data_IF_847277558411
#
_entry.id   IF_847277558411
#
_cell.length_a   1.000
_cell.length_b   1.000
_cell.length_c   1.000
_cell.angle_alpha   90.00
_cell.angle_beta   90.00
_cell.angle_gamma   90.00
#
_symmetry.space_group_name_H-M   'P 1'
#
loop_
_entity.id
_entity.type
_entity.pdbx_description
1 polymer ?
#
# COMPACT_ATOMS: atom_id res chain seq x y z
N UNK A 1 48.17 -13.32 -11.15
CA UNK A 1 46.79 -13.92 -11.25
C UNK A 1 46.25 -12.37 -10.87
N UNK A 2 45.21 -12.21 -11.61
CA UNK A 2 44.50 -11.11 -11.74
C UNK A 2 43.14 -10.96 -11.40
N UNK A 3 42.46 -10.71 -10.72
CA UNK A 3 40.64 -10.94 -10.42
C UNK A 3 40.16 -9.01 -10.16
N UNK A 4 38.69 -9.32 -11.04
CA UNK A 4 37.65 -8.38 -11.33
C UNK A 4 37.05 -8.48 -9.95
N UNK A 5 36.96 -7.46 -9.75
CA UNK A 5 35.45 -7.61 -8.68
C UNK A 5 34.61 -6.57 -8.85
N UNK A 6 33.29 -6.94 -8.93
CA UNK A 6 32.30 -5.87 -9.65
C UNK A 6 31.26 -5.91 -8.49
N UNK A 7 31.26 -6.35 -7.21
CA UNK A 7 30.10 -6.27 -6.46
C UNK A 7 29.06 -7.17 -6.94
N UNK A 8 27.83 -6.60 -6.86
CA UNK A 8 26.76 -7.45 -7.54
C UNK A 8 26.00 -6.04 -8.51
N UNK A 9 25.67 -6.55 -9.51
CA UNK A 9 25.09 -5.64 -10.63
C UNK A 9 23.09 -6.32 -10.88
N UNK A 10 22.93 -5.32 -11.01
CA UNK A 10 21.24 -5.71 -10.64
C UNK A 10 20.71 -5.33 -12.51
N UNK A 11 20.36 -6.57 -13.78
CA UNK A 11 20.14 -8.08 -13.08
C UNK A 11 21.29 -9.13 -13.41
N UNK A 12 21.40 -8.77 -14.53
CA UNK A 12 21.98 -9.53 -15.48
C UNK A 12 23.65 -9.18 -16.05
N UNK A 13 24.75 -9.69 -15.98
CA UNK A 13 26.16 -9.03 -17.35
C UNK A 13 26.69 -10.08 -17.77
N UNK A 14 27.19 -9.43 -18.78
CA UNK A 14 28.76 -10.29 -19.12
C UNK A 14 29.82 -9.12 -19.21
N UNK A 15 31.20 -9.45 -18.85
CA UNK A 15 32.06 -8.66 -18.61
C UNK A 15 33.05 -9.10 -19.65
N UNK A 16 34.10 -7.91 -20.26
CA UNK A 16 35.22 -7.81 -20.98
C UNK A 16 35.98 -7.37 -20.53
N UNK A 17 37.56 -7.41 -21.04
CA UNK A 17 38.27 -6.65 -20.24
C UNK A 17 39.33 -6.90 -22.06
N UNK A 18 39.84 -5.63 -22.40
CA UNK A 18 40.43 -5.44 -23.49
C UNK A 18 39.45 -5.85 -25.14
N UNK A 19 38.15 -6.16 -24.83
CA UNK A 19 37.43 -6.83 -25.80
C UNK A 19 37.18 -8.17 -25.43
N UNK A 20 37.98 -9.05 -24.81
CA UNK A 20 37.84 -10.71 -24.14
C UNK A 20 37.10 -10.99 -23.28
N UNK A 21 36.17 -11.78 -23.25
CA UNK A 21 35.17 -11.88 -22.05
C UNK A 21 35.68 -12.88 -21.09
N UNK A 22 35.59 -12.31 -20.18
CA UNK A 22 36.05 -12.61 -18.83
C UNK A 22 35.02 -13.31 -17.63
N UNK A 23 33.42 -12.84 -18.13
CA UNK A 23 32.67 -13.54 -16.86
C UNK A 23 31.71 -13.21 -17.29
N UNK A 24 30.53 -13.97 -17.10
CA UNK A 24 29.11 -13.78 -17.32
C UNK A 24 28.48 -14.37 -15.45
N UNK A 25 26.90 -13.19 -15.82
CA UNK A 25 26.33 -13.66 -14.43
C UNK A 25 25.44 -13.63 -14.49
N UNK A 26 24.34 -14.25 -14.11
CA UNK A 26 22.65 -14.02 -14.04
C UNK A 26 22.26 -14.07 -12.50
N UNK A 27 21.32 -12.70 -12.19
CA UNK A 27 20.65 -12.74 -10.73
C UNK A 27 21.07 -11.24 -10.22
N UNK A 28 20.56 -10.57 -10.00
CA UNK A 28 20.36 -9.32 -9.21
C UNK A 28 21.28 -9.20 -8.06
N UNK A 29 21.40 -10.38 -6.93
CA UNK A 29 21.98 -10.37 -5.67
C UNK A 29 22.76 -11.06 -5.88
N UNK A 30 23.43 -11.85 -6.86
CA UNK A 30 25.09 -12.63 -6.85
C UNK A 30 26.05 -11.68 -7.09
N UNK A 31 26.96 -12.42 -6.35
CA UNK A 31 28.62 -11.57 -6.66
C UNK A 31 29.29 -12.07 -8.24
N UNK A 32 29.98 -10.62 -8.26
CA UNK A 32 30.68 -10.89 -9.38
C UNK A 32 32.25 -11.05 -8.72
N UNK A 33 32.86 -11.87 -9.14
CA UNK A 33 34.22 -11.73 -8.85
C UNK A 33 35.24 -13.08 -10.09
N UNK A 34 36.03 -12.21 -10.85
CA UNK A 34 35.80 -12.92 -12.47
C UNK A 34 37.67 -12.68 -12.04
N UNK A 35 37.80 -14.05 -12.35
CA UNK A 35 39.69 -14.42 -12.90
C UNK A 35 39.95 -13.84 -13.94
N UNK A 36 40.71 -12.99 -14.08
CA UNK A 36 41.71 -12.02 -15.50
C UNK A 36 42.52 -13.13 -15.73
N UNK A 37 42.41 -13.60 -17.18
CA UNK A 37 43.50 -14.70 -17.62
C UNK A 37 44.41 -13.89 -18.08
N UNK A 38 45.89 -14.32 -17.67
CA UNK A 38 47.45 -14.20 -18.13
C UNK A 38 47.41 -13.71 -19.35
N UNK A 39 47.68 -12.34 -19.53
CA UNK A 39 47.92 -11.42 -21.05
C UNK A 39 46.87 -10.82 -21.30
N UNK A 40 45.12 -10.48 -21.05
CA UNK A 40 44.61 -9.96 -21.13
C UNK A 40 44.62 -8.26 -20.80
N UNK A 41 45.39 -8.23 -19.59
CA UNK A 41 45.81 -6.78 -18.99
C UNK A 41 46.89 -6.13 -19.82
N UNK A 42 47.15 -4.76 -20.06
CA UNK A 42 47.80 -4.03 -20.78
C UNK A 42 48.08 -3.09 -19.89
N UNK A 43 48.84 -1.96 -20.11
CA UNK A 43 49.57 -0.69 -19.30
C UNK A 43 48.08 0.38 -19.57
N UNK A 44 47.58 0.15 -20.39
CA UNK A 44 46.18 0.83 -20.48
C UNK A 44 44.98 -0.18 -20.56
N UNK A 45 44.11 0.08 -19.88
CA UNK A 45 42.95 -1.13 -20.17
C UNK A 45 41.64 -0.62 -20.37
N UNK A 46 40.89 -1.61 -21.18
CA UNK A 46 39.00 -0.84 -21.28
C UNK A 46 38.56 -1.80 -20.22
N UNK A 47 37.47 -1.78 -19.67
CA UNK A 47 36.37 -2.37 -19.27
C UNK A 47 34.96 -2.31 -19.61
N UNK A 48 34.53 -3.57 -20.45
CA UNK A 48 33.14 -3.33 -20.80
C UNK A 48 32.02 -3.90 -20.47
N UNK A 49 31.06 -3.83 -19.47
CA UNK A 49 29.72 -4.26 -19.24
C UNK A 49 28.56 -4.35 -20.29
N UNK A 50 28.37 -5.34 -20.45
CA UNK A 50 26.70 -5.23 -20.88
C UNK A 50 26.15 -5.89 -19.81
N UNK A 51 24.96 -4.95 -19.45
CA UNK A 51 24.24 -5.38 -18.19
C UNK A 51 22.65 -5.26 -19.01
N UNK A 52 22.28 -5.99 -18.52
CA UNK A 52 20.54 -6.53 -18.72
C UNK A 52 19.71 -6.15 -17.24
N UNK A 53 18.90 -5.44 -17.55
CA UNK A 53 18.13 -4.91 -16.38
C UNK A 53 16.37 -5.09 -16.75
N UNK A 54 15.65 -5.72 -16.12
CA UNK A 54 14.58 -6.24 -16.35
C UNK A 54 13.55 -5.91 -15.22
N UNK A 55 13.84 -5.55 -14.28
CA UNK A 55 12.66 -4.08 -13.19
C UNK A 55 13.90 -3.25 -12.68
N UNK A 56 12.92 -2.44 -12.60
CA UNK A 56 13.55 -1.70 -11.42
C UNK A 56 14.85 -0.70 -11.69
N UNK A 57 15.42 -0.67 -10.51
CA UNK A 57 16.90 0.09 -11.08
C UNK A 57 18.18 -0.89 -11.26
N UNK A 58 18.55 -0.85 -12.66
CA UNK A 58 20.05 -1.46 -13.12
C UNK A 58 21.56 -0.72 -12.92
N UNK A 59 22.39 -1.34 -12.91
CA UNK A 59 23.52 -1.34 -12.76
C UNK A 59 24.49 -1.77 -11.72
N UNK A 60 25.46 -1.33 -11.79
CA UNK A 60 26.53 -1.42 -10.51
C UNK A 60 26.33 -1.03 -9.50
N UNK A 61 25.79 -1.69 -8.32
CA UNK A 61 25.87 -1.12 -7.03
C UNK A 61 26.29 -2.01 -5.99
N UNK A 62 26.93 -1.29 -5.05
CA UNK A 62 27.40 -2.22 -3.65
C UNK A 62 28.57 -0.76 -2.98
N UNK A 63 29.28 -1.48 -2.32
CA UNK A 63 30.46 -0.57 -1.58
C UNK A 63 31.45 -0.56 -2.02
N UNK A 64 31.97 0.81 -2.52
CA UNK A 64 33.14 1.51 -3.33
C UNK A 64 34.33 0.79 -2.93
N UNK A 65 34.71 0.31 -1.87
CA UNK A 65 36.11 -0.85 -2.05
C UNK A 65 35.48 -1.84 -2.55
N UNK A 66 34.81 -2.30 -2.40
CA UNK A 66 34.15 -4.05 -3.51
C UNK A 66 34.29 -3.81 -4.82
N UNK A 67 34.16 -2.89 -5.37
CA UNK A 67 34.55 -2.53 -6.70
C UNK A 67 36.25 -2.15 -7.30
N UNK A 68 36.81 -3.22 -7.75
CA UNK A 68 38.19 -2.91 -7.50
C UNK A 68 38.77 -4.39 -8.83
N UNK A 69 39.91 -3.84 -9.23
CA UNK A 69 40.86 -5.38 -9.90
C UNK A 69 42.18 -4.61 -9.33
N UNK A 70 42.05 -6.40 -8.42
CA UNK A 70 43.32 -7.09 -8.09
C UNK A 70 44.39 -7.58 -8.79
N UNK A 71 45.65 -7.10 -9.26
CA UNK A 71 46.87 -7.79 -9.80
C UNK A 71 47.88 -7.86 -9.01
N UNK A 72 48.38 -9.54 -8.03
CA UNK A 72 49.28 -9.62 -7.50
C UNK A 72 48.80 -9.04 -6.32
N UNK A 73 49.81 -8.10 -5.44
CA UNK A 73 49.31 -7.62 -4.33
C UNK A 73 48.58 -6.20 -4.41
N UNK A 74 48.46 -5.69 -5.34
CA UNK A 74 47.89 -4.41 -5.86
C UNK A 74 46.42 -3.95 -6.12
N UNK A 75 45.88 -3.79 -5.35
CA UNK A 75 44.33 -3.07 -5.25
C UNK A 75 44.11 -1.87 -6.38
N UNK A 76 43.44 -1.92 -7.56
CA UNK A 76 43.26 -0.67 -8.25
C UNK A 76 41.36 -0.28 -7.91
N UNK A 77 41.24 0.59 -7.25
CA UNK A 77 39.52 1.25 -6.99
C UNK A 77 39.10 0.93 -8.37
N UNK A 78 38.04 0.74 -8.87
CA UNK A 78 37.24 0.84 -10.09
C UNK A 78 36.00 1.66 -9.88
N UNK A 79 35.53 1.91 -8.35
CA UNK A 79 34.64 3.12 -7.79
C UNK A 79 34.92 4.19 -8.67
N UNK A 80 33.54 4.83 -9.19
CA UNK A 80 33.42 6.15 -9.63
C UNK A 80 32.68 6.65 -10.82
N UNK A 81 33.11 7.34 -11.68
CA UNK A 81 33.06 8.05 -13.10
C UNK A 81 32.62 6.52 -13.89
N UNK A 82 31.40 5.84 -14.51
CA UNK A 82 31.55 5.15 -15.49
C UNK A 82 31.09 6.14 -16.95
N UNK A 83 31.44 5.32 -17.89
CA UNK A 83 30.63 5.95 -19.14
C UNK A 83 29.24 5.08 -19.56
N UNK A 84 28.12 5.22 -20.03
CA UNK A 84 27.13 4.11 -20.53
C UNK A 84 26.56 4.46 -21.55
N UNK A 85 26.28 3.45 -22.29
CA UNK A 85 24.94 4.11 -23.07
C UNK A 85 23.81 2.72 -23.08
N UNK A 86 23.03 2.89 -23.44
CA UNK A 86 21.31 2.49 -23.39
C UNK A 86 21.34 2.01 -25.13
N UNK A 87 21.62 0.28 -24.73
CA UNK A 87 21.60 0.01 -26.06
C UNK A 87 20.33 -0.66 -27.23
N UNK A 88 19.56 -0.98 -26.15
CA UNK A 88 17.81 -1.38 -26.42
C UNK A 88 17.23 -1.03 -25.00
N UNK A 89 16.25 -0.90 -25.40
CA UNK A 89 14.98 -0.71 -24.50
C UNK A 89 13.39 -1.41 -24.90
N UNK A 90 12.84 -1.78 -24.23
CA UNK A 90 11.46 -2.59 -24.18
C UNK A 90 10.72 -2.01 -25.02
N UNK A 91 10.72 0.00 -24.80
CA UNK A 91 10.12 0.41 -25.14
C UNK A 91 10.24 0.81 -26.97
N UNK A 92 11.73 0.47 -27.25
CA UNK A 92 12.09 0.55 -28.97
C UNK A 92 11.46 -0.39 -29.58
N UNK A 93 11.06 -1.13 -29.17
CA UNK A 93 10.01 -2.72 -29.49
C UNK A 93 8.74 -2.46 -29.49
N UNK A 94 7.85 -2.04 -29.11
CA UNK A 94 6.65 -1.68 -28.39
C UNK A 94 6.52 -2.77 -27.56
N UNK A 95 7.52 -3.54 -26.65
CA UNK A 95 7.39 -4.56 -25.74
C UNK A 95 7.28 -4.37 -24.74
N UNK A 96 5.38 -4.42 -24.03
CA UNK A 96 5.25 -4.65 -22.67
C UNK A 96 5.81 -6.39 -22.21
N UNK A 97 6.56 -6.60 -21.48
CA UNK A 97 6.78 -7.51 -20.62
C UNK A 97 5.67 -7.46 -19.47
N UNK A 98 4.66 -7.99 -19.68
CA UNK A 98 3.69 -8.43 -18.62
C UNK A 98 4.17 -9.61 -17.78
N UNK A 99 4.38 -9.51 -16.38
CA UNK A 99 4.64 -10.48 -15.76
C UNK A 99 3.45 -11.43 -15.69
N UNK A 100 3.26 -12.75 -15.32
CA UNK A 100 2.29 -13.76 -15.17
C UNK A 100 1.55 -12.98 -14.46
N UNK A 101 1.61 -12.56 -13.39
CA UNK A 101 0.36 -12.15 -12.77
C UNK A 101 -0.68 -10.63 -13.34
N UNK A 102 -0.22 -10.11 -14.26
CA UNK A 102 -0.63 -9.03 -14.86
C UNK A 102 -1.64 -9.89 -16.85
N UNK A 103 -1.33 -10.87 -16.52
CA UNK A 103 -2.40 -11.62 -17.90
C UNK A 103 -3.65 -12.22 -17.02
N UNK A 104 -4.91 -12.23 -17.95
CA UNK A 104 -6.22 -12.32 -17.12
C UNK A 104 -6.15 -13.92 -16.68
N UNK A 105 -6.73 -13.71 -15.75
CA UNK A 105 -7.50 -15.40 -15.71
C UNK A 105 -6.08 -16.33 -15.24
N UNK A 106 -4.88 -16.19 -14.71
CA UNK A 106 -3.61 -16.87 -14.76
C UNK A 106 -3.81 -17.43 -13.03
N UNK A 107 -3.75 -15.99 -12.77
CA UNK A 107 -3.73 -16.58 -10.94
C UNK A 107 -5.12 -16.98 -10.80
N UNK A 108 -6.28 -16.84 -11.27
CA UNK A 108 -7.46 -17.57 -11.04
C UNK A 108 -7.15 -18.91 -11.34
N UNK A 109 -6.99 -19.44 -12.29
CA UNK A 109 -6.57 -20.89 -12.87
C UNK A 109 -6.15 -21.28 -12.05
N UNK A 110 -4.83 -21.23 -12.03
CA UNK A 110 -4.12 -21.64 -11.19
C UNK A 110 -3.86 -22.17 -9.79
N UNK A 111 -4.53 -20.87 -8.79
CA UNK A 111 -4.70 -20.80 -7.23
C UNK A 111 -5.72 -20.96 -6.94
N UNK A 112 -6.80 -20.53 -7.23
CA UNK A 112 -8.08 -19.96 -6.91
C UNK A 112 -8.84 -21.73 -7.19
N UNK A 113 -8.68 -21.86 -9.06
CA UNK A 113 -9.97 -22.67 -9.17
C UNK A 113 -9.61 -24.11 -8.95
N UNK A 114 -8.87 -24.35 -8.51
CA UNK A 114 -8.26 -25.80 -7.81
C UNK A 114 -8.71 -25.81 -6.13
N UNK A 115 -9.15 -24.78 -5.70
CA UNK A 115 -9.80 -24.61 -4.78
C UNK A 115 -11.68 -24.67 -4.20
N UNK A 116 -11.77 -24.46 -5.79
CA UNK A 116 -13.36 -24.22 -5.77
C UNK A 116 -13.80 -25.91 -5.30
N UNK A 117 -15.17 -25.44 -4.66
CA UNK A 117 -15.54 -26.89 -4.11
C UNK A 117 -15.16 -27.14 -2.82
N UNK A 118 -13.93 -27.09 -2.23
CA UNK A 118 -13.11 -26.92 -0.60
C UNK A 118 -14.51 -26.31 0.30
N UNK A 119 -14.81 -26.98 1.18
CA UNK A 119 -15.43 -26.54 2.60
C UNK A 119 -14.84 -25.71 2.82
N UNK A 120 -15.82 -24.50 3.40
CA UNK A 120 -15.02 -23.00 4.22
C UNK A 120 -16.15 -22.53 4.52
N UNK A 121 -15.65 -21.72 6.01
CA UNK A 121 -16.32 -20.91 6.01
C UNK A 121 -17.26 -19.55 6.02
N UNK A 122 -16.37 -19.21 4.89
CA UNK A 122 -15.70 -17.99 5.28
C UNK A 122 -14.59 -17.68 4.28
N UNK A 123 -13.80 -16.07 3.77
CA UNK A 123 -12.82 -15.61 3.32
C UNK A 123 -12.29 -14.33 4.67
N UNK A 124 -11.31 -14.41 4.57
CA UNK A 124 -10.16 -13.28 5.06
C UNK A 124 -9.17 -12.69 3.89
N UNK A 125 -9.48 -11.39 3.87
CA UNK A 125 -8.94 -10.64 2.69
C UNK A 125 -8.04 -9.59 2.75
N UNK A 126 -6.80 -9.07 2.89
CA UNK A 126 -6.13 -8.50 3.00
C UNK A 126 -5.15 -8.07 1.74
N UNK A 127 -5.46 -7.23 0.81
CA UNK A 127 -4.76 -6.65 0.02
C UNK A 127 -6.00 -5.14 -0.78
N UNK A 128 -5.18 -4.22 -1.39
CA UNK A 128 -5.44 -3.50 -1.84
C UNK A 128 -4.47 -2.38 -2.58
N UNK A 129 -3.21 -2.59 -1.61
CA UNK A 129 -1.67 -1.64 -1.91
C UNK A 129 -1.71 -1.27 -3.67
N UNK A 130 -1.59 -2.26 -4.07
CA UNK A 130 -1.11 -1.96 -5.67
C UNK A 130 -2.12 -1.58 -6.84
N UNK A 131 -3.29 -1.50 -5.93
CA UNK A 131 -4.47 -0.99 -7.03
C UNK A 131 -4.53 0.71 -6.38
N UNK A 132 -3.80 1.48 -5.69
CA UNK A 132 -3.96 2.80 -5.20
C UNK A 132 -3.50 3.40 -6.66
N UNK A 133 -3.02 3.35 -7.47
CA UNK A 133 -2.80 4.31 -8.69
C UNK A 133 -4.02 4.09 -9.58
N UNK A 134 -4.98 2.75 -9.35
CA UNK A 134 -6.12 2.73 -10.29
C UNK A 134 -7.27 2.17 -9.33
N UNK A 135 -7.36 3.31 -8.22
CA UNK A 135 -8.28 3.14 -6.76
C UNK A 135 -9.57 3.60 -7.66
N UNK A 136 -9.93 3.73 -8.95
CA UNK A 136 -11.66 4.12 -9.07
C UNK A 136 -11.49 2.67 -9.99
N UNK A 137 -11.44 1.91 -9.99
CA UNK A 137 -11.21 0.45 -10.52
C UNK A 137 -12.17 -0.42 -9.49
N UNK A 138 -11.09 -0.39 -8.37
CA UNK A 138 -11.20 -0.83 -7.63
C UNK A 138 -12.92 -0.68 -6.76
N UNK A 139 -13.28 0.03 -7.20
CA UNK A 139 -14.73 0.10 -6.61
C UNK A 139 -15.54 -1.00 -7.53
N UNK A 140 -15.21 -1.04 -9.04
CA UNK A 140 -15.98 -2.26 -9.52
C UNK A 140 -15.43 -3.61 -9.43
N UNK A 141 -13.78 -3.78 -9.03
CA UNK A 141 -13.39 -4.73 -9.05
C UNK A 141 -13.80 -5.51 -8.08
N UNK A 142 -13.16 -5.02 -6.64
CA UNK A 142 -13.12 -5.57 -5.48
C UNK A 142 -15.08 -6.55 -5.32
N UNK A 143 -15.95 -5.82 -5.38
CA UNK A 143 -17.17 -6.46 -5.47
C UNK A 143 -17.54 -7.13 -6.12
N UNK A 144 -16.41 -6.96 -7.50
CA UNK A 144 -16.70 -8.40 -8.59
C UNK A 144 -16.07 -9.55 -8.14
N UNK A 145 -15.18 -9.68 -7.99
CA UNK A 145 -14.13 -10.52 -7.10
C UNK A 145 -15.08 -11.38 -6.30
N UNK A 146 -15.57 -11.10 -5.06
CA UNK A 146 -16.57 -11.30 -4.17
C UNK A 146 -17.18 -12.05 -4.79
N UNK A 147 -18.37 -11.56 -5.44
CA UNK A 147 -19.65 -11.59 -6.09
C UNK A 147 -19.44 -13.28 -7.17
N UNK A 148 -17.70 -12.94 -8.00
CA UNK A 148 -17.16 -14.27 -9.04
C UNK A 148 -17.33 -15.27 -7.96
N UNK A 149 -16.23 -15.39 -6.95
CA UNK A 149 -16.26 -16.48 -6.27
C UNK A 149 -16.98 -17.29 -5.45
N UNK A 150 -17.89 -16.09 -4.91
CA UNK A 150 -19.35 -16.63 -4.24
C UNK A 150 -19.99 -17.76 -5.37
N UNK A 151 -20.32 -16.96 -6.76
CA UNK A 151 -20.77 -17.72 -7.38
C UNK A 151 -20.12 -18.96 -7.66
N UNK A 152 -18.81 -19.33 -8.03
CA UNK A 152 -18.14 -20.47 -8.23
C UNK A 152 -18.30 -21.10 -7.03
N UNK A 153 -18.49 -21.43 -6.25
CA UNK A 153 -18.50 -22.28 -4.88
C UNK A 153 -20.31 -22.62 -4.32
N UNK A 154 -21.13 -21.51 -5.31
CA UNK A 154 -22.50 -21.84 -4.97
C UNK A 154 -23.10 -21.76 -3.65
N UNK A 155 -22.68 -20.63 -3.18
CA UNK A 155 -22.40 -19.85 -1.63
C UNK A 155 -22.33 -18.73 -1.56
N UNK A 156 -22.90 -18.52 -0.82
CA UNK A 156 -23.09 -17.00 -0.41
C UNK A 156 -22.25 -16.84 1.00
N UNK A 157 -20.89 -17.21 1.24
CA UNK A 157 -20.22 -17.17 2.44
C UNK A 157 -19.77 -15.89 2.88
N UNK A 158 -19.32 -15.72 4.52
CA UNK A 158 -18.84 -14.50 4.87
C UNK A 158 -17.63 -13.99 4.21
N UNK A 159 -17.41 -12.89 3.63
CA UNK A 159 -16.13 -12.39 3.51
C UNK A 159 -15.96 -11.12 4.02
N UNK A 160 -14.60 -11.15 4.84
CA UNK A 160 -14.09 -10.02 5.90
C UNK A 160 -13.00 -9.67 5.44
N UNK A 161 -12.47 -8.61 5.41
CA UNK A 161 -11.35 -7.77 4.59
C UNK A 161 -11.13 -6.77 5.65
N UNK A 162 -9.48 -6.43 4.83
CA UNK A 162 -8.84 -5.15 6.27
C UNK A 162 -8.67 -4.20 4.73
N UNK A 163 -9.49 -3.12 5.65
CA UNK A 163 -8.97 -1.55 5.23
C UNK A 163 -7.60 -1.38 5.08
N UNK A 164 -7.19 -0.88 4.14
CA UNK A 164 -5.35 -0.29 4.09
C UNK A 164 -4.69 0.25 4.78
N UNK A 165 -3.79 -0.08 5.28
CA UNK A 165 -3.26 0.69 7.04
C UNK A 165 -2.75 2.06 6.66
N UNK A 166 -2.67 2.73 7.38
CA UNK A 166 -1.75 4.22 7.44
C UNK A 166 -0.54 3.72 6.39
N UNK A 167 0.19 4.90 5.85
CA UNK A 167 1.19 4.49 5.04
C UNK A 167 1.83 5.37 4.64
N UNK A 168 3.13 5.91 4.26
CA UNK A 168 4.17 7.24 3.55
C UNK A 168 3.88 8.24 4.83
N UNK A 169 4.28 9.17 4.36
CA UNK A 169 4.87 10.40 5.22
C UNK A 169 3.06 10.87 5.37
N UNK A 170 2.85 11.55 6.77
CA UNK A 170 1.59 12.50 6.80
C UNK A 170 1.65 14.31 6.57
N UNK A 171 1.23 14.62 6.18
CA UNK A 171 0.52 15.91 5.12
C UNK A 171 0.17 16.89 5.93
N UNK A 172 0.52 18.21 6.05
CA UNK A 172 0.19 19.50 6.96
C UNK A 172 -0.46 20.08 6.40
N UNK A 173 -1.23 19.57 4.95
CA UNK A 173 -2.28 20.19 4.69
C UNK A 173 -3.12 19.44 4.00
N UNK A 174 -4.55 19.15 4.13
CA UNK A 174 -5.72 18.65 3.57
C UNK A 174 -5.33 18.91 1.85
N UNK A 175 -5.29 17.12 1.42
CA UNK A 175 -4.71 16.68 -0.06
C UNK A 175 -5.69 15.69 -0.85
N UNK A 176 -5.44 15.29 -1.99
CA UNK A 176 -5.87 14.57 -2.63
C UNK A 176 -4.85 13.22 -2.14
N UNK A 177 -5.42 12.07 -2.22
CA UNK A 177 -4.93 10.68 -1.68
C UNK A 177 -5.65 9.73 -2.56
N UNK A 178 -5.07 8.85 -3.69
CA UNK A 178 -5.31 7.60 -3.81
C UNK A 178 -5.70 6.58 -2.90
N UNK A 179 -4.73 6.49 -2.14
CA UNK A 179 -4.65 5.80 -0.98
C UNK A 179 -6.17 5.48 -0.33
N UNK A 180 -6.38 6.78 0.16
CA UNK A 180 -7.71 7.41 0.73
C UNK A 180 -8.94 6.82 0.24
N UNK A 181 -9.20 7.05 -1.94
CA UNK A 181 -9.81 6.48 -2.38
C UNK A 181 -10.21 5.21 -2.32
N UNK A 182 -8.92 4.54 -2.23
CA UNK A 182 -9.06 2.63 -2.31
C UNK A 182 -9.75 2.42 -1.04
N UNK A 183 -9.26 2.80 0.29
CA UNK A 183 -10.01 3.13 1.68
C UNK A 183 -11.48 3.19 1.58
N UNK A 184 -11.90 3.76 0.31
CA UNK A 184 -13.30 4.44 0.16
C UNK A 184 -14.09 3.33 -0.75
N UNK A 185 -13.52 2.86 -1.42
CA UNK A 185 -13.93 1.78 -2.52
C UNK A 185 -14.33 0.54 -1.48
N UNK A 186 -13.08 -0.12 -1.19
CA UNK A 186 -13.33 -0.88 0.20
C UNK A 186 -14.29 -0.95 1.21
N UNK A 187 -14.52 0.71 1.80
CA UNK A 187 -15.82 1.26 2.72
C UNK A 187 -16.72 0.93 1.82
N UNK A 188 -17.16 0.83 0.86
CA UNK A 188 -18.12 0.84 -0.41
C UNK A 188 -18.88 -0.25 -0.63
N UNK A 189 -18.13 -1.71 -0.55
CA UNK A 189 -18.06 -2.84 -0.91
C UNK A 189 -18.81 -3.50 0.38
N UNK A 190 -19.07 -2.79 1.96
CA UNK A 190 -19.84 -3.11 2.57
C UNK A 190 -21.38 -3.31 2.01
N UNK A 191 -21.71 -2.65 1.26
CA UNK A 191 -23.22 -2.45 0.53
C UNK A 191 -23.43 -4.09 0.15
N UNK A 192 -22.30 -5.21 -0.35
CA UNK A 192 -22.23 -6.98 -0.37
C UNK A 192 -23.29 -6.96 0.90
N UNK A 193 -24.16 -8.10 1.06
CA UNK A 193 -24.58 -8.87 2.31
C UNK A 193 -23.30 -9.59 2.95
N UNK A 194 -23.42 -10.44 3.81
CA UNK A 194 -21.96 -11.31 4.59
C UNK A 194 -20.85 -10.49 4.61
N UNK A 195 -20.72 -9.54 4.86
CA UNK A 195 -19.18 -8.62 4.45
C UNK A 195 -19.08 -8.75 5.71
N UNK A 196 -17.54 -7.65 6.11
CA UNK A 196 -17.32 -6.41 7.03
C UNK A 196 -15.84 -6.24 6.77
N UNK A 197 -15.44 -5.16 7.65
CA UNK A 197 -14.46 -4.51 7.54
C UNK A 197 -13.91 -4.10 8.68
N UNK A 198 -12.62 -4.94 8.84
CA UNK A 198 -11.08 -4.19 9.50
C UNK A 198 -10.56 -3.20 9.39
N UNK A 199 -10.89 -1.97 10.22
CA UNK A 199 -10.43 -0.22 9.70
C UNK A 199 -8.84 -0.73 10.76
N UNK A 200 -8.13 -0.12 9.99
CA UNK A 200 -6.76 -0.79 10.35
C UNK A 200 -5.88 0.74 10.55
N UNK A 201 -6.31 1.86 10.26
CA UNK A 201 -5.09 3.02 10.02
C UNK A 201 -4.80 3.75 11.12
N UNK A 202 -4.48 3.00 12.39
CA UNK A 202 -4.03 3.37 13.62
C UNK A 202 -3.01 2.63 14.10
N UNK A 203 -2.51 0.97 13.30
CA UNK A 203 -1.81 0.06 13.14
C UNK A 203 -0.49 -0.34 12.12
N UNK A 204 -0.57 0.79 11.31
CA UNK A 204 0.48 1.37 10.18
C UNK A 204 1.49 1.85 10.50
N UNK A 205 2.05 1.34 9.36
CA UNK A 205 3.99 2.24 9.69
C UNK A 205 4.51 2.72 8.61
N UNK A 206 4.37 4.36 8.84
CA UNK A 206 4.73 5.16 7.52
C UNK A 206 5.83 4.86 6.73
N UNK A 207 6.69 3.99 7.21
CA UNK A 207 7.81 3.98 6.17
C UNK A 207 7.71 2.03 5.78
N UNK A 208 7.02 1.19 6.22
CA UNK A 208 7.02 0.03 6.03
C UNK A 208 5.47 0.01 5.42
N UNK A 209 5.14 -0.26 4.52
CA UNK A 209 4.01 -0.78 3.43
C UNK A 209 3.22 -1.99 4.37
N UNK A 210 3.63 -3.10 5.42
CA UNK A 210 3.61 -3.88 5.29
C UNK A 210 3.72 -4.06 7.54
N UNK A 211 2.46 -3.29 7.81
CA UNK A 211 2.14 -3.61 9.36
C UNK A 211 2.90 -4.49 10.28
N UNK A 212 3.19 -4.14 11.41
CA UNK A 212 3.87 -5.67 12.05
C UNK A 212 2.98 -6.16 12.68
N UNK A 213 1.69 -5.44 13.49
CA UNK A 213 0.74 -5.39 14.44
C UNK A 213 -0.13 -6.77 13.39
N UNK A 214 0.41 -7.79 13.21
CA UNK A 214 -0.92 -8.60 12.63
C UNK A 214 -1.49 -9.30 13.62
N UNK A 215 -1.64 -9.35 15.16
CA UNK A 215 -2.00 -9.98 16.12
C UNK A 215 -3.62 -9.35 16.16
N UNK A 216 -3.47 -7.43 15.93
CA UNK A 216 -4.22 -6.70 15.95
C UNK A 216 -5.36 -7.09 15.05
N UNK A 217 -4.66 -6.85 13.73
CA UNK A 217 -5.35 -7.16 12.62
C UNK A 217 -6.52 -8.46 12.22
N UNK A 218 -5.76 -9.31 12.91
CA UNK A 218 -5.96 -10.66 12.77
C UNK A 218 -7.45 -10.63 14.06
N UNK A 219 -6.88 -10.16 15.69
CA UNK A 219 -8.43 -9.82 16.08
C UNK A 219 -9.33 -9.21 15.91
N UNK A 220 -9.05 -7.83 15.07
CA UNK A 220 -10.51 -7.46 14.46
C UNK A 220 -11.10 -7.99 13.02
N UNK A 221 -10.90 -8.68 12.44
CA UNK A 221 -11.05 -9.66 11.52
C UNK A 221 -11.84 -10.72 12.08
N UNK A 222 -11.67 -11.16 13.28
CA UNK A 222 -12.36 -12.44 14.38
C UNK A 222 -13.57 -11.93 14.84
N UNK A 223 -13.73 -10.15 14.61
CA UNK A 223 -14.69 -10.05 15.77
C UNK A 223 -15.76 -9.66 15.13
N UNK A 224 -15.52 -9.62 13.19
CA UNK A 224 -16.67 -9.86 12.62
C UNK A 224 -17.14 -11.40 12.30
N UNK A 225 -16.15 -12.26 12.54
CA UNK A 225 -16.86 -13.61 12.26
C UNK A 225 -17.43 -13.94 13.92
N UNK A 226 -16.56 -13.52 14.76
CA UNK A 226 -17.40 -13.85 16.14
C UNK A 226 -19.22 -13.87 16.54
N UNK A 227 -19.07 -12.43 15.91
CA UNK A 227 -20.79 -11.44 15.80
C UNK A 227 -21.66 -12.31 14.62
N UNK A 228 -20.85 -12.03 13.56
CA UNK A 228 -22.19 -12.66 12.33
C UNK A 228 -22.60 -14.31 12.29
N UNK A 229 -21.09 -15.22 12.54
CA UNK A 229 -21.05 -16.29 11.98
C UNK A 229 -21.27 -17.40 13.19
N UNK A 230 -20.80 -17.21 14.40
CA UNK A 230 -20.42 -17.96 15.31
C UNK A 230 -21.34 -17.53 16.98
N UNK A 231 -22.75 -17.06 16.58
CA UNK A 231 -23.15 -16.00 17.36
C UNK A 231 -22.89 -15.82 18.47
N UNK A 232 -22.20 -15.08 18.35
CA UNK A 232 -21.55 -13.87 19.68
C UNK A 232 -22.04 -12.57 19.74
N UNK A 233 -23.36 -12.49 19.69
CA UNK A 233 -24.26 -11.44 19.29
C UNK A 233 -23.86 -9.99 20.04
N UNK A 234 -23.22 -10.14 21.44
CA UNK A 234 -22.20 -8.91 22.22
C UNK A 234 -21.30 -8.07 21.87
N UNK A 235 -20.91 -8.82 21.31
CA UNK A 235 -19.27 -8.56 20.49
C UNK A 235 -19.57 -7.63 19.18
N UNK A 236 -19.11 -6.57 20.03
CA UNK A 236 -18.96 -5.24 18.79
C UNK A 236 -17.71 -5.66 17.89
N UNK A 237 -18.43 -5.74 16.36
CA UNK A 237 -17.23 -5.80 15.68
C UNK A 237 -16.86 -4.57 14.69
N UNK A 238 -17.67 -3.80 14.76
CA UNK A 238 -17.70 -2.85 13.24
C UNK A 238 -17.08 -1.59 13.74
N UNK A 239 -16.70 -0.58 13.05
CA UNK A 239 -15.57 0.43 13.17
C UNK A 239 -16.98 1.62 13.13
N UNK A 240 -16.87 2.75 13.85
CA UNK A 240 -17.72 3.93 13.82
C UNK A 240 -17.91 4.20 12.28
N UNK A 241 -19.19 4.45 11.79
CA UNK A 241 -19.31 5.18 10.10
C UNK A 241 -19.82 6.22 10.37
N UNK A 242 -19.71 7.66 9.33
CA UNK A 242 -20.77 8.77 9.46
C UNK A 242 -22.23 8.16 8.76
N UNK A 243 -23.02 8.58 9.22
CA UNK A 243 -24.35 8.00 8.93
C UNK A 243 -25.08 9.35 8.29
N UNK A 244 -25.07 10.67 8.78
CA UNK A 244 -25.55 11.91 7.99
C UNK A 244 -24.53 12.82 8.30
N UNK A 245 -24.25 13.69 8.04
CA UNK A 245 -23.74 15.09 7.66
C UNK A 245 -24.69 16.29 7.54
N UNK A 246 -24.91 16.91 8.15
CA UNK A 246 -25.69 18.36 8.31
C UNK A 246 -25.08 19.58 8.78
N UNK A 247 -26.00 20.53 8.04
CA UNK A 247 -25.56 21.99 8.95
C UNK A 247 -26.29 21.95 9.90
N UNK A 248 -25.95 22.97 10.89
CA UNK A 248 -26.06 23.19 11.95
C UNK A 248 -26.31 24.65 12.31
N UNK A 249 -26.75 25.57 12.20
CA UNK A 249 -26.58 26.76 12.32
C UNK A 249 -25.22 27.26 11.40
N UNK A 250 -24.24 27.83 12.44
CA UNK A 250 -23.20 28.17 11.94
C UNK A 250 -21.74 26.93 11.91
N UNK A 251 -22.68 25.85 12.38
CA UNK A 251 -21.73 24.08 12.34
C UNK A 251 -22.17 23.37 11.56
N UNK A 252 -21.39 22.50 12.01
CA UNK A 252 -21.90 20.93 10.89
C UNK A 252 -21.72 19.58 11.80
N UNK A 253 -22.46 18.97 11.82
CA UNK A 253 -23.03 18.30 12.43
C UNK A 253 -22.65 16.62 11.89
N UNK A 254 -21.83 16.22 12.23
CA UNK A 254 -21.77 14.44 11.83
C UNK A 254 -22.37 13.57 12.72
N UNK A 255 -23.08 12.59 12.52
CA UNK A 255 -23.83 11.75 13.15
C UNK A 255 -22.81 9.99 12.55
N UNK A 256 -22.77 9.51 13.99
CA UNK A 256 -22.07 7.97 13.60
C UNK A 256 -23.08 6.83 13.93
N UNK A 257 -22.84 5.77 12.98
CA UNK A 257 -23.43 4.72 13.59
C UNK A 257 -22.06 3.73 14.15
N UNK A 258 -22.37 2.90 14.70
CA UNK A 258 -21.33 1.63 15.15
C UNK A 258 -20.34 2.10 16.35
N UNK A 259 -20.92 3.41 17.29
CA UNK A 259 -20.05 3.72 18.35
C UNK A 259 -20.46 3.37 19.32
N UNK A 260 -21.11 1.64 19.37
CA UNK A 260 -20.95 0.99 21.06
C UNK A 260 -21.90 1.96 21.80
N UNK A 261 -21.19 2.29 23.37
CA UNK A 261 -21.42 3.03 24.28
C UNK A 261 -21.09 4.41 24.36
N UNK A 262 -20.97 5.07 23.30
CA UNK A 262 -19.89 5.95 22.65
C UNK A 262 -18.94 6.39 21.93
N UNK A 263 -18.87 7.21 21.30
CA UNK A 263 -17.35 7.95 20.11
C UNK A 263 -16.68 8.66 21.42
N UNK A 264 -15.21 8.15 21.17
CA UNK A 264 -14.27 8.11 22.45
C UNK A 264 -12.92 8.87 21.59
N UNK A 265 -12.46 9.64 21.93
CA UNK A 265 -11.21 10.89 21.71
C UNK A 265 -10.00 9.90 22.48
N UNK A 266 -9.39 9.29 21.29
CA UNK A 266 -7.59 8.73 22.15
C UNK A 266 -6.58 10.18 21.89
N UNK A 267 -6.76 10.99 22.97
CA UNK A 267 -5.57 11.76 23.51
C UNK A 267 -5.75 12.74 25.40
N UNK A 268 -4.68 13.06 25.68
CA UNK A 268 -5.29 13.28 27.46
C UNK A 268 -5.60 14.54 26.85
N UNK A 269 -6.04 15.27 25.75
CA UNK A 269 -6.76 17.05 26.08
C UNK A 269 -7.88 16.95 25.20
N UNK A 270 -8.77 15.70 24.55
CA UNK A 270 -9.57 16.02 23.89
C UNK A 270 -10.05 16.18 22.55
N UNK A 271 -8.53 16.53 22.41
CA UNK A 271 -9.00 17.48 21.02
C UNK A 271 -9.52 16.32 19.89
N UNK A 272 -10.30 16.52 19.06
CA UNK A 272 -10.46 15.44 17.63
C UNK A 272 -10.06 15.97 16.77
N UNK A 273 -8.99 15.23 16.06
CA UNK A 273 -8.04 15.47 15.17
C UNK A 273 -8.33 15.03 13.55
N UNK A 274 -8.09 15.31 12.32
CA UNK A 274 -7.81 14.89 10.84
C UNK A 274 -9.63 15.08 10.51
N UNK A 275 -10.28 15.99 10.68
CA UNK A 275 -11.50 16.90 10.41
C UNK A 275 -10.97 17.57 9.02
N UNK A 276 -11.41 17.61 7.84
CA UNK A 276 -11.27 18.67 7.12
C UNK A 276 -12.99 18.97 6.18
N UNK A 277 -12.89 20.18 6.12
CA UNK A 277 -14.09 20.77 5.52
C UNK A 277 -13.81 21.55 4.16
N UNK A 278 -14.94 21.03 3.01
CA UNK A 278 -14.25 22.10 1.67
C UNK A 278 -15.42 22.94 1.61
N UNK A 279 -15.78 24.27 1.26
CA UNK A 279 -16.80 24.91 0.21
C UNK A 279 -17.07 24.48 -0.64
N UNK A 280 -17.49 25.16 -1.87
CA UNK A 280 -17.81 25.02 -3.53
C UNK A 280 -16.71 25.55 -3.99
N UNK A 281 -15.33 25.75 -3.61
CA UNK A 281 -14.12 25.87 -4.49
C UNK A 281 -13.44 24.78 -4.29
N UNK A 282 -13.67 23.27 -3.62
CA UNK A 282 -13.43 22.21 -3.10
C UNK A 282 -11.45 22.50 -2.44
N UNK A 283 -11.58 23.68 -2.12
CA UNK A 283 -10.38 23.45 -1.48
C UNK A 283 -10.80 22.91 0.06
N UNK A 284 -10.21 21.63 0.73
CA UNK A 284 -10.05 21.20 2.12
C UNK A 284 -9.64 21.77 2.72
N UNK A 285 -10.08 22.25 4.27
CA UNK A 285 -9.50 23.23 5.47
C UNK A 285 -9.40 22.43 6.64
N UNK A 286 -8.35 22.08 7.30
CA UNK A 286 -8.60 21.65 8.93
C UNK A 286 -9.78 22.45 9.65
N UNK A 287 -10.56 21.79 10.26
CA UNK A 287 -11.33 22.07 10.88
C UNK A 287 -11.36 22.08 12.63
N UNK A 288 -11.68 22.62 13.40
CA UNK A 288 -12.01 22.10 14.81
C UNK A 288 -13.13 21.20 15.13
N UNK A 289 -12.88 20.16 15.45
CA UNK A 289 -14.13 18.97 15.81
C UNK A 289 -13.56 18.43 17.27
N UNK A 290 -15.27 18.24 17.46
CA UNK A 290 -15.68 17.70 19.09
C UNK A 290 -16.31 17.03 19.14
N UNK A 291 -16.52 15.61 19.78
CA UNK A 291 -17.84 14.78 20.40
C UNK A 291 -18.68 16.08 21.08
N UNK A 292 -19.82 15.23 20.78
CA UNK A 292 -21.14 16.08 21.14
C UNK A 292 -22.36 15.16 21.59
N UNK A 293 -22.55 14.80 22.62
CA UNK A 293 -23.39 13.43 22.85
C UNK A 293 -22.48 12.25 22.99
N UNK A 294 -23.07 11.50 22.68
CA UNK A 294 -23.26 9.78 22.10
C UNK A 294 -22.12 9.64 21.03
N UNK A 295 -22.84 10.04 19.72
CA UNK A 295 -22.65 9.19 18.41
C UNK A 295 -22.69 11.03 17.00
N UNK A 296 -22.40 12.08 18.26
CA UNK A 296 -22.28 12.93 16.98
C UNK A 296 -20.92 13.55 17.48
N UNK A 297 -20.62 14.18 15.80
CA UNK A 297 -19.41 14.64 16.23
C UNK A 297 -19.41 16.57 15.68
N UNK A 298 -19.32 17.98 16.21
CA UNK A 298 -19.77 18.74 15.94
C UNK A 298 -18.30 19.61 15.31
N UNK A 299 -18.47 19.95 13.80
CA UNK A 299 -17.02 20.90 13.13
C UNK A 299 -17.35 22.28 13.55
N UNK A 300 -16.46 22.56 13.63
CA UNK A 300 -16.52 24.54 13.62
C UNK A 300 -15.37 25.25 11.95
N UNK A 301 -16.29 25.61 11.27
CA UNK A 301 -15.59 25.70 10.22
C UNK A 301 -15.12 27.14 9.67
N UNK A 302 -15.05 28.48 10.32
CA UNK A 302 -15.25 29.72 10.29
C UNK A 302 -14.77 30.42 8.91
N UNK A 303 -13.34 29.43 8.37
CA UNK A 303 -13.10 30.00 7.14
C UNK A 303 -13.33 29.13 5.69
N UNK A 304 -14.17 28.36 6.34
CA UNK A 304 -14.66 27.51 4.89
C UNK A 304 -15.93 28.26 4.15
N UNK A 305 -16.37 29.14 3.36
CA UNK A 305 -17.40 29.82 2.81
C UNK A 305 -17.83 28.54 2.30
N UNK A 306 -19.38 28.63 2.54
CA UNK A 306 -20.42 27.37 1.70
C UNK A 306 -20.31 26.11 2.05
N UNK A 307 -20.09 25.35 2.75
CA UNK A 307 -19.13 23.97 3.26
C UNK A 307 -19.95 23.09 2.58
N UNK A 308 -19.66 22.22 1.85
CA UNK A 308 -20.14 21.39 0.88
C UNK A 308 -20.20 19.70 1.39
N UNK A 309 -18.87 19.64 1.67
CA UNK A 309 -18.11 18.24 1.74
C UNK A 309 -17.25 18.01 3.22
N UNK A 310 -17.43 17.18 3.83
CA UNK A 310 -16.91 16.66 4.90
C UNK A 310 -15.63 15.13 4.69
N UNK A 311 -14.64 15.90 4.87
CA UNK A 311 -13.70 14.86 5.02
C UNK A 311 -12.93 13.97 6.48
N UNK A 312 -12.58 12.85 7.23
CA UNK A 312 -12.25 12.09 8.52
C UNK A 312 -11.03 11.54 7.50
N UNK A 313 -9.98 11.80 8.33
CA UNK A 313 -8.81 10.54 8.04
C UNK A 313 -8.70 10.47 6.58
N UNK A 314 -8.43 11.46 5.89
CA UNK A 314 -8.33 11.57 4.14
C UNK A 314 -7.32 11.72 3.94
N UNK A 315 -6.35 10.51 3.50
CA UNK A 315 -4.84 10.77 3.57
C UNK A 315 -3.83 9.67 3.61
N UNK A 316 -3.06 9.58 3.11
CA UNK A 316 -1.93 8.10 3.03
C UNK A 316 -2.24 7.63 4.17
N UNK A 317 -1.38 8.40 5.11
CA UNK A 317 -0.88 8.45 6.55
C UNK A 317 -1.36 9.35 7.41
N UNK A 318 -3.03 9.45 7.81
CA UNK A 318 -3.54 10.09 8.86
C UNK A 318 -3.36 9.61 10.54
N UNK A 319 -2.15 10.03 10.35
CA UNK A 319 -1.69 9.39 11.50
C UNK A 319 -1.65 10.09 13.26
N UNK A 320 -2.69 11.58 12.92
CA UNK A 320 -3.20 12.06 13.86
C UNK A 320 -4.87 11.35 14.17
N UNK A 321 -5.22 10.80 13.33
CA UNK A 321 -6.90 10.08 13.53
C UNK A 321 -7.07 9.50 15.22
N UNK A 322 -7.69 10.14 15.53
CA UNK A 322 -8.06 9.77 17.12
C UNK A 322 -9.52 9.52 17.77
N UNK A 323 -10.85 9.48 16.63
CA UNK A 323 -11.90 8.94 16.53
C UNK A 323 -12.29 7.41 16.94
N UNK A 324 -12.30 6.72 17.39
CA UNK A 324 -13.03 5.51 18.03
C UNK A 324 -14.19 5.70 18.67
N UNK A 325 -14.95 4.02 18.44
CA UNK A 325 -15.82 3.71 19.13
C UNK A 325 -15.47 3.79 20.95
N UNK A 326 -16.41 2.97 21.59
CA UNK A 326 -16.29 3.10 23.20
C UNK A 326 -15.08 1.79 23.82
N UNK A 327 -15.42 0.52 22.92
CA UNK A 327 -14.59 -0.68 22.71
C UNK A 327 -12.93 -0.48 21.75
N UNK A 328 -12.87 0.63 21.44
CA UNK A 328 -11.23 1.23 20.98
C UNK A 328 -11.25 0.47 19.28
N UNK A 329 -11.84 0.39 18.67
CA UNK A 329 -12.23 0.17 17.17
C UNK A 329 -11.93 1.78 16.37
N UNK A 330 -11.31 2.18 15.57
CA UNK A 330 -11.09 3.66 15.36
C UNK A 330 -12.34 3.87 13.90
N UNK A 331 -12.34 4.98 14.07
CA UNK A 331 -13.46 5.22 12.95
C UNK A 331 -12.82 4.94 11.69
N UNK A 332 -13.82 4.81 10.77
CA UNK A 332 -13.40 4.21 9.16
C UNK A 332 -13.35 5.92 8.57
N UNK A 333 -12.25 6.05 7.91
CA UNK A 333 -12.14 7.32 7.31
C UNK A 333 -13.53 7.49 5.83
N UNK A 334 -13.55 8.43 5.83
CA UNK A 334 -14.27 9.17 4.88
C UNK A 334 -14.31 10.51 3.63
N UNK A 335 -14.86 10.56 2.73
CA UNK A 335 -15.85 11.72 2.19
C UNK A 335 -16.74 11.95 2.17
N UNK A 336 -17.78 12.53 2.62
CA UNK A 336 -18.92 12.95 2.64
C UNK A 336 -19.78 14.14 2.22
N UNK A 337 -20.85 14.47 1.11
CA UNK A 337 -21.03 15.73 1.07
C UNK A 337 -21.89 15.97 2.04
N UNK A 338 -22.31 17.21 2.38
CA UNK A 338 -23.30 17.90 3.35
C UNK A 338 -24.67 18.05 2.69
N UNK A 339 -25.65 17.48 3.29
CA UNK A 339 -26.98 17.75 3.37
C UNK A 339 -27.53 18.79 3.18
#
# INVERSE_FOLDING_TARGET
>A
EAVLSLHVIDDDDITWINGQKIGETVGYDVRRLYSVPAGVLKESNEITLKISDYRGGGGLYGPANEIYLKVGDKTIPLSGKWKYKISASNSDFDFVEYGPNAYPSLLYNAMVNPLVGLSMRGVIWYQGENNTNRAKEYYHLFPAMINDWRKKWGKDFPFYWVQLANYMDAVEVPSESLWAQVREAQTQTLSLSHTGQAVIIDIGEAKDIHPKNKQEVGRRLALHALHNDYGFSDVVCESPMPKTVRRVQDKIAVQFDNVADGLIVKNKYGYLMSFAVAGNDGVYKWVQAKVAGKDRVVLSCPDVIDPVSVRYAWGDNPDDANLYNSVGLPATPFEIKIE
#
